data_IF_724556198243
#
_entry.id   IF_724556198243
#
_cell.length_a   1.000
_cell.length_b   1.000
_cell.length_c   1.000
_cell.angle_alpha   90.00
_cell.angle_beta   90.00
_cell.angle_gamma   90.00
#
_symmetry.space_group_name_H-M   'P 1'
#
loop_
_entity.id
_entity.type
_entity.pdbx_description
1 polymer ?
#
# COMPACT_ATOMS: atom_id res chain seq x y z
N UNK A 1 48.40 43.32 62.27
CA UNK A 1 49.37 44.22 61.70
C UNK A 1 48.23 44.84 60.46
N UNK A 2 48.49 45.88 60.33
CA UNK A 2 47.92 47.10 58.91
C UNK A 2 49.23 46.24 58.04
N UNK A 3 49.03 46.12 56.83
CA UNK A 3 50.01 46.52 55.74
C UNK A 3 49.44 47.34 54.87
N UNK A 4 50.05 48.20 54.56
CA UNK A 4 50.61 49.59 53.78
C UNK A 4 51.24 49.12 52.52
N UNK A 5 50.47 49.05 51.85
CA UNK A 5 51.13 49.43 49.91
C UNK A 5 51.33 51.20 49.61
N UNK A 6 52.80 51.18 48.94
CA UNK A 6 53.50 52.37 48.45
C UNK A 6 52.13 52.52 47.62
N UNK A 7 52.04 54.06 47.64
CA UNK A 7 50.82 54.67 46.64
C UNK A 7 51.86 54.32 45.16
N UNK A 8 50.49 54.28 44.41
CA UNK A 8 50.79 54.28 42.77
C UNK A 8 50.44 55.74 42.84
N UNK A 9 51.11 56.76 41.95
CA UNK A 9 50.57 58.69 41.53
C UNK A 9 50.37 57.48 40.20
N UNK A 10 49.05 57.83 39.89
CA UNK A 10 48.48 57.79 38.54
C UNK A 10 48.13 59.05 37.65
N UNK A 11 49.18 59.86 36.62
CA UNK A 11 48.70 61.25 36.18
C UNK A 11 47.61 60.74 34.91
N UNK A 12 46.37 61.30 35.56
CA UNK A 12 45.21 61.37 34.58
C UNK A 12 45.50 62.83 33.85
N UNK A 13 46.01 62.40 32.29
CA UNK A 13 45.96 63.43 31.48
C UNK A 13 44.84 63.80 31.09
N UNK A 14 44.40 65.18 31.07
CA UNK A 14 43.44 65.67 30.62
C UNK A 14 42.85 65.72 28.99
N UNK A 15 42.57 65.24 28.32
CA UNK A 15 42.50 65.43 26.80
C UNK A 15 41.70 66.71 26.60
N UNK A 16 42.07 67.76 26.07
CA UNK A 16 41.26 68.72 25.46
C UNK A 16 40.09 68.29 24.38
N UNK A 17 39.25 67.88 24.56
CA UNK A 17 38.09 67.55 23.86
C UNK A 17 37.32 69.29 23.34
N UNK A 18 37.65 69.29 21.87
CA UNK A 18 36.56 70.39 21.36
C UNK A 18 34.87 69.99 21.22
N UNK A 19 34.29 70.14 22.48
CA UNK A 19 32.55 69.68 22.17
C UNK A 19 32.11 70.33 21.23
N UNK A 20 32.70 71.96 20.58
CA UNK A 20 31.83 72.36 19.61
C UNK A 20 32.18 72.31 18.58
N UNK A 21 32.95 71.36 17.60
CA UNK A 21 33.73 70.93 16.70
C UNK A 21 33.14 69.53 16.12
N UNK A 22 33.15 68.59 17.31
CA UNK A 22 32.62 67.36 17.30
C UNK A 22 31.73 66.67 17.15
N UNK A 23 30.65 66.50 16.28
CA UNK A 23 28.78 65.76 16.93
C UNK A 23 29.68 64.80 17.30
N UNK A 24 28.97 64.64 18.30
CA UNK A 24 28.28 63.11 18.74
C UNK A 24 28.79 62.21 17.80
N UNK A 25 29.61 60.97 17.85
CA UNK A 25 29.34 59.98 16.83
C UNK A 25 27.76 59.03 17.32
N UNK A 26 27.34 59.11 15.78
CA UNK A 26 26.22 57.92 16.04
C UNK A 26 26.36 57.09 16.70
N UNK A 27 25.25 56.29 17.38
CA UNK A 27 25.62 54.84 18.46
C UNK A 27 25.80 53.93 16.64
N UNK A 28 26.62 53.04 16.49
CA UNK A 28 26.87 51.99 15.90
C UNK A 28 25.44 51.25 15.31
N UNK A 29 24.64 51.19 14.07
CA UNK A 29 23.63 50.36 14.13
C UNK A 29 24.00 48.90 14.33
N UNK A 30 23.25 47.78 15.01
CA UNK A 30 23.74 46.89 14.52
C UNK A 30 23.95 46.13 13.27
N UNK A 31 24.98 45.55 12.97
CA UNK A 31 25.28 45.32 11.74
C UNK A 31 24.23 43.93 11.20
N UNK A 32 23.37 44.13 10.58
CA UNK A 32 22.55 42.92 9.89
C UNK A 32 23.63 42.00 9.13
N UNK A 33 24.16 41.05 9.50
CA UNK A 33 24.74 40.08 8.37
C UNK A 33 23.68 39.29 7.54
N UNK A 34 23.17 39.45 6.69
CA UNK A 34 22.53 38.51 5.70
C UNK A 34 22.96 36.67 6.26
N UNK A 35 22.42 36.07 6.41
CA UNK A 35 22.64 34.71 6.54
C UNK A 35 23.11 34.34 5.34
N UNK A 36 24.61 33.53 5.36
CA UNK A 36 25.50 33.10 4.55
C UNK A 36 25.08 31.17 4.63
N UNK A 37 25.03 30.76 3.22
CA UNK A 37 25.08 29.37 3.57
C UNK A 37 26.01 28.53 3.83
N UNK A 38 27.14 29.32 4.26
CA UNK A 38 28.26 29.16 4.63
C UNK A 38 27.84 29.09 6.34
N UNK A 39 27.67 29.55 6.85
CA UNK A 39 27.22 29.61 8.18
C UNK A 39 26.44 28.02 8.58
N UNK A 40 25.90 27.28 7.91
CA UNK A 40 25.17 25.93 7.67
C UNK A 40 26.79 24.98 7.67
N UNK A 41 27.39 25.00 7.58
CA UNK A 41 29.10 24.31 7.26
C UNK A 41 29.23 23.13 8.77
N UNK A 42 29.07 23.63 9.88
CA UNK A 42 29.18 23.35 10.69
C UNK A 42 28.26 22.60 11.53
N UNK A 43 27.17 22.55 10.84
CA UNK A 43 25.63 21.67 10.91
C UNK A 43 25.96 21.02 10.14
N UNK A 44 26.35 20.98 8.83
CA UNK A 44 26.02 20.30 7.84
C UNK A 44 26.36 18.32 8.20
N UNK A 45 27.52 18.27 8.83
CA UNK A 45 27.88 16.84 9.56
C UNK A 45 26.79 16.26 10.20
N UNK A 46 26.36 16.68 11.11
CA UNK A 46 25.64 17.04 12.28
C UNK A 46 23.91 16.40 11.81
N UNK A 47 23.74 16.68 10.47
CA UNK A 47 22.90 16.76 9.39
C UNK A 47 23.15 15.48 8.85
N UNK A 48 24.10 14.83 8.27
CA UNK A 48 24.59 13.70 7.65
C UNK A 48 24.32 12.82 8.56
N UNK A 49 24.80 12.96 9.95
CA UNK A 49 24.98 11.72 10.87
C UNK A 49 23.28 11.47 11.19
N UNK A 50 22.56 12.55 11.16
CA UNK A 50 21.11 12.22 11.37
C UNK A 50 20.21 11.61 10.26
N UNK A 51 20.83 11.68 9.68
CA UNK A 51 19.81 11.24 8.14
C UNK A 51 20.20 9.76 7.91
N UNK A 52 21.75 9.68 8.47
CA UNK A 52 22.69 8.32 8.25
C UNK A 52 21.71 7.21 9.51
N UNK A 53 21.61 7.53 10.53
CA UNK A 53 20.52 7.11 11.67
C UNK A 53 19.50 7.02 11.62
N UNK A 54 18.40 7.73 10.85
CA UNK A 54 17.55 7.58 10.45
C UNK A 54 17.73 6.58 9.03
N UNK A 55 18.18 6.42 8.14
CA UNK A 55 18.33 5.71 7.30
C UNK A 55 18.72 4.13 7.56
N UNK A 56 19.37 4.13 9.22
CA UNK A 56 19.95 2.78 9.07
C UNK A 56 18.74 2.45 10.40
N UNK A 57 18.23 3.09 10.96
CA UNK A 57 16.60 2.65 11.78
C UNK A 57 15.64 2.37 10.98
N UNK A 58 15.42 3.45 9.41
CA UNK A 58 14.65 2.60 8.38
C UNK A 58 14.88 1.32 8.01
N UNK A 59 15.86 1.25 7.38
CA UNK A 59 16.47 0.02 7.51
C UNK A 59 16.38 -1.28 7.97
N UNK A 60 16.83 -1.14 9.33
CA UNK A 60 16.78 -2.07 10.50
C UNK A 60 15.00 -2.44 10.86
N UNK A 61 14.16 -1.33 10.92
CA UNK A 61 12.51 -1.51 11.08
C UNK A 61 11.71 -2.06 9.80
N UNK A 62 12.45 -2.33 8.54
CA UNK A 62 12.11 -2.88 7.20
C UNK A 62 12.47 -3.98 7.27
N UNK A 63 13.81 -4.31 7.76
CA UNK A 63 14.48 -5.65 8.13
C UNK A 63 13.62 -6.70 8.87
N UNK A 64 13.31 -6.53 10.51
CA UNK A 64 12.70 -6.86 11.17
C UNK A 64 11.24 -6.86 10.59
N UNK A 65 10.65 -6.06 10.39
CA UNK A 65 9.19 -6.46 9.28
C UNK A 65 8.87 -7.28 8.26
N UNK A 66 10.11 -8.20 8.27
CA UNK A 66 10.57 -9.06 6.73
C UNK A 66 9.61 -8.34 5.73
N UNK A 67 9.38 -7.33 5.38
CA UNK A 67 9.55 -7.28 4.11
C UNK A 67 10.86 -7.28 3.46
N UNK A 68 10.35 -8.98 3.17
CA UNK A 68 10.68 -9.60 2.28
C UNK A 68 10.16 -8.85 0.44
N UNK A 69 10.96 -8.19 0.00
CA UNK A 69 10.81 -8.01 -1.22
C UNK A 69 11.22 -9.36 -1.85
N UNK A 70 9.92 -9.76 -1.75
CA UNK A 70 9.98 -11.40 -2.50
C UNK A 70 9.66 -10.71 -4.01
N UNK A 71 10.39 -10.83 -4.79
CA UNK A 71 10.33 -11.25 -6.23
C UNK A 71 8.95 -12.13 -5.97
N UNK A 72 7.37 -11.50 -6.27
CA UNK A 72 6.89 -11.97 -6.10
C UNK A 72 6.98 -12.85 -7.54
N UNK A 73 7.01 -14.47 -7.62
CA UNK A 73 6.75 -15.34 -8.46
C UNK A 73 5.61 -15.23 -8.95
N UNK A 74 5.70 -14.77 -10.15
CA UNK A 74 4.56 -13.78 -10.77
C UNK A 74 3.74 -15.56 -11.09
N UNK A 75 3.02 -15.88 -9.44
CA UNK A 75 2.29 -17.25 -9.67
C UNK A 75 1.19 -16.56 -11.07
N UNK A 76 0.76 -17.54 -11.40
CA UNK A 76 -0.43 -17.37 -12.30
C UNK A 76 -1.79 -17.14 -10.95
N UNK A 77 -2.52 -15.80 -11.82
CA UNK A 77 -4.30 -15.83 -10.75
C UNK A 77 -4.71 -17.18 -10.60
N UNK A 78 -4.98 -17.47 -11.61
CA UNK A 78 -5.49 -19.12 -11.98
C UNK A 78 -5.01 -19.97 -10.77
N UNK A 79 -3.37 -20.08 -10.12
CA UNK A 79 -3.20 -21.37 -9.11
C UNK A 79 -3.65 -20.43 -8.21
N UNK A 80 -3.36 -19.58 -7.88
CA UNK A 80 -3.41 -18.88 -6.39
C UNK A 80 -5.46 -18.95 -6.15
N UNK A 81 -6.06 -18.63 -7.22
CA UNK A 81 -7.51 -19.73 -6.76
C UNK A 81 -7.68 -20.69 -6.73
N UNK A 82 -7.33 -21.30 -7.56
CA UNK A 82 -7.42 -22.99 -7.06
C UNK A 82 -6.64 -23.34 -5.72
N UNK A 83 -5.56 -23.08 -5.51
CA UNK A 83 -4.78 -22.80 -4.00
C UNK A 83 -6.01 -22.31 -2.95
N UNK A 84 -6.44 -21.04 -3.03
CA UNK A 84 -7.64 -20.67 -2.15
C UNK A 84 -8.69 -21.84 -2.15
N UNK A 85 -9.10 -22.37 -2.93
CA UNK A 85 -10.19 -22.88 -3.32
C UNK A 85 -10.15 -24.37 -2.60
N UNK A 86 -8.92 -24.74 -2.51
CA UNK A 86 -8.23 -26.24 -1.92
C UNK A 86 -8.45 -26.05 -0.39
N UNK A 87 -7.90 -24.83 -0.19
CA UNK A 87 -7.78 -24.09 1.56
C UNK A 87 -9.13 -24.10 1.95
N UNK A 88 -10.36 -23.47 0.84
CA UNK A 88 -11.53 -23.90 1.38
C UNK A 88 -12.38 -24.81 1.88
N UNK A 89 -12.03 -25.94 0.92
CA UNK A 89 -12.13 -27.45 1.22
C UNK A 89 -11.75 -28.02 2.68
N UNK A 90 -10.16 -27.62 2.86
CA UNK A 90 -9.83 -27.88 3.84
C UNK A 90 -10.08 -27.73 5.19
N UNK A 91 -11.44 -26.56 5.40
CA UNK A 91 -12.16 -26.12 6.31
C UNK A 91 -13.21 -26.54 6.50
N UNK A 92 -13.75 -27.53 6.16
CA UNK A 92 -14.99 -28.58 5.59
C UNK A 92 -16.30 -27.49 6.39
N UNK A 93 -16.11 -25.93 5.84
CA UNK A 93 -17.35 -25.35 5.98
C UNK A 93 -19.09 -26.20 5.74
N UNK A 94 -18.66 -26.29 4.82
CA UNK A 94 -20.08 -27.57 4.56
C UNK A 94 -20.69 -28.11 5.23
N UNK A 95 -19.88 -28.80 6.03
CA UNK A 95 -19.89 -30.74 6.80
C UNK A 95 -20.22 -29.76 8.14
N UNK A 96 -19.65 -28.41 8.55
CA UNK A 96 -19.94 -28.19 9.76
C UNK A 96 -21.06 -26.73 9.56
N UNK A 97 -22.10 -26.97 8.41
CA UNK A 97 -22.79 -26.17 8.50
C UNK A 97 -22.92 -24.78 8.38
N UNK A 98 -22.08 -24.21 8.24
CA UNK A 98 -21.77 -23.30 7.77
C UNK A 98 -21.52 -22.57 6.55
N UNK A 99 -22.67 -22.10 6.31
CA UNK A 99 -22.95 -22.21 4.89
C UNK A 99 -22.52 -21.36 4.50
N UNK A 100 -22.92 -19.90 5.22
CA UNK A 100 -23.06 -18.48 4.93
C UNK A 100 -21.49 -18.36 5.01
N UNK A 101 -20.64 -18.50 5.92
CA UNK A 101 -18.95 -18.27 5.22
C UNK A 101 -18.97 -18.93 4.39
N UNK A 102 -18.80 -20.51 4.21
CA UNK A 102 -18.70 -21.18 3.02
C UNK A 102 -19.08 -20.14 1.67
N UNK A 103 -20.31 -19.66 1.25
CA UNK A 103 -20.40 -18.54 -0.14
C UNK A 103 -19.93 -17.16 0.28
N UNK A 104 -19.61 -16.66 1.22
CA UNK A 104 -18.70 -15.45 1.36
C UNK A 104 -17.32 -16.18 0.62
N UNK A 105 -16.82 -16.87 1.38
CA UNK A 105 -15.40 -16.83 1.12
C UNK A 105 -14.80 -17.05 -0.57
N UNK A 106 -16.29 -18.46 -0.76
CA UNK A 106 -16.15 -18.92 -2.36
C UNK A 106 -16.15 -18.08 -3.10
N UNK A 107 -17.32 -17.10 -3.24
CA UNK A 107 -17.33 -15.25 -3.95
C UNK A 107 -16.52 -15.15 -3.84
N UNK A 108 -15.60 -14.65 -2.52
CA UNK A 108 -14.52 -14.28 -2.60
C UNK A 108 -13.48 -14.27 -3.57
N UNK A 109 -13.16 -15.83 -3.54
CA UNK A 109 -12.26 -16.12 -4.45
C UNK A 109 -12.30 -16.02 -5.73
N UNK A 110 -13.60 -16.62 -6.38
CA UNK A 110 -14.04 -16.20 -8.00
C UNK A 110 -13.89 -14.45 -8.12
N UNK A 111 -14.12 -13.58 -7.34
CA UNK A 111 -14.24 -12.23 -7.70
C UNK A 111 -12.88 -11.54 -7.66
N UNK A 112 -11.84 -12.20 -6.80
CA UNK A 112 -10.42 -11.72 -6.62
C UNK A 112 -9.33 -12.37 -7.94
N UNK A 113 -9.86 -13.33 -8.44
CA UNK A 113 -9.77 -14.33 -9.63
C UNK A 113 -10.26 -13.29 -10.48
N UNK A 114 -10.97 -12.56 -11.15
CA UNK A 114 -11.76 -12.05 -12.07
C UNK A 114 -10.82 -10.74 -12.23
N UNK A 115 -10.84 -9.94 -10.84
CA UNK A 115 -9.83 -8.70 -10.69
C UNK A 115 -8.56 -8.75 -10.94
N UNK A 116 -7.95 -9.76 -10.92
CA UNK A 116 -6.50 -10.77 -10.74
C UNK A 116 -5.66 -10.34 -11.77
N UNK A 117 -6.75 -11.25 -12.71
CA UNK A 117 -6.60 -12.01 -14.39
C UNK A 117 -7.02 -10.76 -15.34
N UNK A 118 -8.71 -10.22 -15.32
CA UNK A 118 -9.46 -9.50 -16.02
C UNK A 118 -9.01 -8.28 -16.10
N UNK A 119 -8.54 -7.84 -14.60
CA UNK A 119 -8.84 -5.81 -14.44
C UNK A 119 -9.74 -6.07 -14.08
N UNK A 120 -11.16 -6.57 -14.11
CA UNK A 120 -12.26 -6.03 -13.81
C UNK A 120 -12.45 -5.59 -12.33
N UNK A 121 -13.26 -5.06 -11.77
CA UNK A 121 -12.91 -4.35 -10.40
C UNK A 121 -14.48 -5.05 -9.73
N UNK A 122 -13.85 -6.34 -9.57
CA UNK A 122 -15.25 -7.14 -9.27
C UNK A 122 -15.53 -7.14 -7.39
N UNK A 123 -14.48 -6.85 -6.74
CA UNK A 123 -14.45 -7.21 -5.59
C UNK A 123 -15.23 -5.79 -5.21
N UNK A 124 -15.44 -4.39 -5.79
CA UNK A 124 -16.07 -3.53 -5.62
C UNK A 124 -17.68 -3.60 -5.98
N UNK A 125 -17.84 -4.30 -7.06
CA UNK A 125 -19.19 -4.34 -7.84
C UNK A 125 -20.30 -5.22 -7.25
N UNK A 126 -21.51 -5.32 -7.46
CA UNK A 126 -22.62 -5.93 -7.36
C UNK A 126 -22.55 -6.84 -8.18
N UNK A 127 -23.46 -8.31 -7.87
CA UNK A 127 -23.14 -9.13 -8.54
C UNK A 127 -23.75 -8.90 -10.14
N UNK A 128 -24.82 -8.19 -10.29
CA UNK A 128 -25.43 -7.51 -11.36
C UNK A 128 -24.52 -6.76 -12.24
N UNK A 129 -23.72 -6.09 -12.00
CA UNK A 129 -22.70 -4.61 -12.46
C UNK A 129 -21.53 -5.95 -12.86
N UNK A 130 -21.44 -6.66 -12.09
CA UNK A 130 -20.08 -7.46 -12.18
C UNK A 130 -20.55 -8.37 -13.53
N UNK A 131 -21.75 -9.15 -14.01
CA UNK A 131 -21.71 -9.74 -14.70
C UNK A 131 -22.19 -9.15 -16.32
N UNK A 132 -22.83 -7.64 -15.88
CA UNK A 132 -22.99 -7.08 -17.27
C UNK A 132 -21.26 -6.76 -17.82
N UNK A 133 -20.24 -6.29 -17.01
CA UNK A 133 -19.31 -5.58 -17.04
C UNK A 133 -18.11 -6.70 -17.71
N UNK A 134 -18.59 -8.25 -17.30
CA UNK A 134 -17.90 -9.44 -18.20
C UNK A 134 -18.58 -9.57 -19.34
N UNK A 135 -19.76 -9.33 -19.67
CA UNK A 135 -20.85 -9.29 -20.57
C UNK A 135 -19.54 -8.50 -21.96
N UNK A 136 -19.41 -7.12 -21.52
CA UNK A 136 -19.31 -6.03 -22.25
C UNK A 136 -17.73 -6.31 -22.99
N UNK A 137 -17.32 -6.66 -21.66
CA UNK A 137 -16.01 -7.00 -21.70
C UNK A 137 -15.18 -8.49 -22.82
N UNK A 138 -16.55 -9.36 -22.61
CA UNK A 138 -16.13 -10.79 -23.27
C UNK A 138 -16.03 -10.11 -24.96
N UNK A 139 -17.39 -9.32 -24.82
CA UNK A 139 -17.59 -9.03 -26.40
C UNK A 139 -16.80 -8.09 -27.05
N UNK A 140 -16.06 -6.85 -26.56
CA UNK A 140 -14.82 -6.07 -26.71
C UNK A 140 -13.60 -6.36 -26.91
N UNK A 141 -13.06 -7.23 -25.80
CA UNK A 141 -11.91 -7.72 -25.71
C UNK A 141 -11.69 -9.24 -26.47
N UNK A 142 -12.93 -10.01 -27.13
CA UNK A 142 -12.80 -11.41 -27.81
C UNK A 142 -12.08 -12.34 -26.41
N UNK A 143 -12.31 -12.28 -25.49
CA UNK A 143 -11.89 -13.24 -24.49
C UNK A 143 -12.24 -14.83 -24.88
N UNK A 144 -13.41 -15.14 -25.50
CA UNK A 144 -14.25 -16.06 -26.17
C UNK A 144 -14.68 -17.21 -24.47
N UNK A 145 -15.04 -16.28 -23.70
CA UNK A 145 -15.71 -16.58 -22.08
C UNK A 145 -17.29 -17.49 -22.64
N UNK A 146 -16.99 -18.75 -22.73
CA UNK A 146 -18.07 -19.62 -23.15
C UNK A 146 -19.27 -19.01 -22.22
N UNK A 147 -20.41 -18.90 -22.91
CA UNK A 147 -21.76 -18.37 -22.51
C UNK A 147 -22.17 -18.87 -21.42
N UNK A 148 -22.10 -20.74 -20.94
CA UNK A 148 -22.41 -21.46 -20.32
C UNK A 148 -21.59 -20.91 -19.00
N UNK A 149 -20.30 -20.67 -18.53
CA UNK A 149 -19.47 -20.08 -17.92
C UNK A 149 -20.28 -18.51 -17.31
N UNK A 150 -20.40 -18.03 -17.86
CA UNK A 150 -21.47 -17.10 -17.34
C UNK A 150 -22.58 -17.26 -16.73
N UNK A 151 -23.11 -18.20 -17.60
CA UNK A 151 -24.38 -18.51 -16.50
C UNK A 151 -24.59 -18.93 -15.46
N UNK A 152 -23.25 -20.25 -15.21
CA UNK A 152 -22.89 -20.79 -14.12
C UNK A 152 -22.12 -19.75 -13.16
N UNK A 153 -22.13 -18.62 -13.49
CA UNK A 153 -21.23 -17.43 -12.40
C UNK A 153 -22.55 -16.56 -11.61
N UNK A 154 -23.39 -16.32 -13.06
CA UNK A 154 -25.00 -15.67 -12.49
C UNK A 154 -25.21 -16.83 -11.62
N UNK A 155 -26.03 -17.60 -11.87
CA UNK A 155 -26.59 -18.67 -10.63
C UNK A 155 -25.52 -18.94 -9.51
N UNK A 156 -24.63 -18.73 -9.82
CA UNK A 156 -23.49 -19.18 -8.60
C UNK A 156 -23.99 -17.73 -7.75
N UNK A 157 -23.71 -16.43 -8.12
CA UNK A 157 -23.53 -15.50 -7.53
C UNK A 157 -24.80 -14.96 -7.23
N UNK A 158 -26.15 -15.48 -7.81
CA UNK A 158 -27.43 -15.32 -6.94
C UNK A 158 -27.75 -16.52 -5.96
N UNK A 159 -26.90 -17.44 -6.01
CA UNK A 159 -27.35 -18.61 -4.67
C UNK A 159 -26.41 -18.23 -3.68
N UNK A 160 -25.36 -17.39 -4.01
CA UNK A 160 -24.56 -16.94 -2.68
C UNK A 160 -25.46 -16.11 -1.85
N UNK A 161 -25.99 -14.91 -3.27
CA UNK A 161 -26.45 -13.38 -2.63
C UNK A 161 -28.01 -14.34 -1.48
N UNK A 162 -28.70 -14.70 -2.27
CA UNK A 162 -29.89 -15.63 -1.22
C UNK A 162 -29.02 -15.96 0.02
N UNK A 163 -27.93 -17.29 0.63
CA UNK A 163 -27.22 -17.54 1.51
C UNK A 163 -26.91 -16.35 2.24
N UNK A 164 -26.31 -15.14 1.54
CA UNK A 164 -25.45 -13.81 2.47
C UNK A 164 -26.96 -13.40 2.94
N UNK A 165 -27.86 -12.76 2.51
CA UNK A 165 -28.70 -11.65 2.16
C UNK A 165 -30.03 -12.06 2.82
N UNK A 166 -30.85 -12.98 2.31
CA UNK A 166 -31.48 -13.60 2.68
C UNK A 166 -32.77 -14.48 3.08
N UNK A 167 -30.84 -15.17 4.03
CA UNK A 167 -31.59 -16.33 4.90
C UNK A 167 -31.07 -17.93 4.79
N UNK A 168 -31.23 -17.87 3.22
CA UNK A 168 -31.51 -19.20 2.68
C UNK A 168 -30.65 -19.74 3.01
N UNK A 169 -31.11 -21.02 2.90
CA UNK A 169 -30.21 -22.55 3.48
C UNK A 169 -30.52 -23.26 2.36
N UNK A 170 -29.35 -23.51 1.68
CA UNK A 170 -29.34 -24.37 0.48
C UNK A 170 -29.03 -26.14 1.36
N UNK A 171 -29.08 -26.92 1.11
CA UNK A 171 -28.99 -28.37 1.39
C UNK A 171 -27.38 -28.72 0.78
N UNK A 172 -26.74 -29.64 1.45
CA UNK A 172 -25.83 -29.97 1.43
C UNK A 172 -24.67 -30.46 0.11
N UNK A 173 -25.85 -30.85 -0.50
CA UNK A 173 -25.67 -31.42 -1.55
C UNK A 173 -25.28 -30.61 -2.86
N UNK A 174 -26.21 -29.12 -2.82
CA UNK A 174 -26.38 -28.04 -3.28
C UNK A 174 -24.83 -27.42 -2.93
N UNK A 175 -24.52 -26.82 -2.05
CA UNK A 175 -22.94 -26.45 -1.24
C UNK A 175 -22.16 -26.88 -2.20
N UNK A 176 -22.12 -28.51 -2.08
CA UNK A 176 -20.94 -29.24 -2.51
C UNK A 176 -20.77 -29.03 -4.33
N UNK A 177 -22.21 -28.83 -5.02
CA UNK A 177 -22.39 -28.93 -6.45
C UNK A 177 -21.66 -27.21 -6.74
N UNK A 178 -22.31 -26.39 -6.05
CA UNK A 178 -22.05 -24.99 -6.02
C UNK A 178 -20.02 -25.49 -6.09
N UNK A 179 -19.60 -25.83 -5.14
CA UNK A 179 -18.14 -25.68 -5.10
C UNK A 179 -17.19 -26.37 -6.32
N UNK A 180 -17.99 -27.51 -7.05
CA UNK A 180 -17.73 -27.60 -8.08
C UNK A 180 -17.97 -27.02 -9.36
N UNK A 181 -18.68 -25.99 -9.56
CA UNK A 181 -19.60 -25.12 -10.13
C UNK A 181 -18.24 -24.09 -10.00
N UNK A 182 -18.20 -23.45 -9.04
CA UNK A 182 -16.78 -22.42 -8.53
C UNK A 182 -15.37 -22.85 -9.56
N UNK A 183 -15.23 -24.56 -9.52
CA UNK A 183 -13.96 -24.64 -9.93
C UNK A 183 -14.41 -24.86 -11.16
N UNK A 184 -15.46 -25.02 -12.04
CA UNK A 184 -15.73 -25.00 -13.43
C UNK A 184 -15.39 -23.44 -14.38
N UNK A 185 -16.28 -22.37 -13.30
CA UNK A 185 -16.22 -21.08 -13.66
C UNK A 185 -14.41 -20.78 -13.72
N UNK A 186 -13.86 -20.67 -12.71
CA UNK A 186 -12.72 -20.39 -13.10
C UNK A 186 -11.68 -21.00 -14.05
N UNK A 187 -12.28 -22.28 -14.11
CA UNK A 187 -11.49 -23.28 -15.80
C UNK A 187 -11.91 -22.42 -16.93
N UNK A 188 -13.09 -21.89 -16.95
CA UNK A 188 -13.87 -21.09 -18.25
C UNK A 188 -13.47 -19.85 -18.48
N UNK A 189 -12.91 -19.09 -16.95
CA UNK A 189 -12.30 -18.05 -17.54
C UNK A 189 -11.01 -17.29 -17.63
N UNK A 190 -10.56 -18.70 -17.60
CA UNK A 190 -8.76 -18.94 -17.70
C UNK A 190 -8.92 -18.14 -19.35
N UNK A 191 -7.66 -17.28 -19.72
CA UNK A 191 -7.86 -16.58 -20.95
C UNK A 191 -6.57 -18.15 -21.36
N UNK A 192 -7.43 -18.23 -22.71
CA UNK A 192 -7.36 -18.96 -23.49
C UNK A 192 -5.51 -18.68 -24.33
N UNK A 193 -4.81 -19.59 -23.67
CA UNK A 193 -3.41 -18.87 -23.97
C UNK A 193 -3.29 -19.33 -25.99
N UNK A 194 -2.54 -18.03 -26.75
CA UNK A 194 -3.07 -17.81 -27.82
C UNK A 194 -1.51 -18.95 -28.33
N UNK A 195 -2.24 -20.01 -28.80
CA UNK A 195 -1.07 -20.86 -29.59
C UNK A 195 -0.29 -19.39 -30.69
N UNK A 196 1.12 -19.26 -29.92
CA UNK A 196 1.69 -18.53 -30.98
C UNK A 196 1.83 -19.72 -32.00
N UNK A 197 1.27 -19.37 -33.69
CA UNK A 197 1.50 -20.15 -34.59
C UNK A 197 3.24 -19.55 -34.85
N UNK A 198 4.06 -20.47 -34.94
CA UNK A 198 5.18 -20.16 -34.98
C UNK A 198 5.36 -20.55 -36.16
N UNK A 199 5.47 -19.83 -37.45
CA UNK A 199 5.75 -19.61 -38.83
C UNK A 199 7.19 -19.95 -38.67
N UNK A 200 7.91 -21.14 -39.17
CA UNK A 200 9.22 -21.31 -39.70
C UNK A 200 9.25 -20.28 -40.76
#
# INVERSE_FOLDING_TARGET
>A
QKYLTDSIIINVGTVKVDTLKQPLFPIKTIKDEPFALIDARPYLWWIIGVMALLALALYLLLRKKGIRIIKKRIVPPFIIAMDRLKALDQKQLIKSQQLKVFYIELTDIIRRYIEEDLSIPALESTSDELLSTISDFNESSHLEIDKQTIEKLNDLLKSADLVKFAKYKPNLNQAEADRLVAEFILNGLKPKEKKEVANG
#
